data_IF_405025504615
#
_entry.id   IF_405025504615
#
_cell.length_a   1.000
_cell.length_b   1.000
_cell.length_c   1.000
_cell.angle_alpha   90.00
_cell.angle_beta   90.00
_cell.angle_gamma   90.00
#
_symmetry.space_group_name_H-M   'P 1'
#
loop_
_entity.id
_entity.type
_entity.pdbx_description
1 polymer ?
#
# COMPACT_ATOMS: atom_id res chain seq x y z
N UNK A 1 -41.49 -49.19 -78.27
CA UNK A 1 -40.85 -47.94 -78.14
C UNK A 1 -39.52 -48.00 -76.91
N UNK A 2 -38.30 -48.06 -77.51
CA UNK A 2 -36.81 -48.38 -76.76
C UNK A 2 -36.56 -46.93 -75.99
N UNK A 3 -36.92 -46.57 -75.11
CA UNK A 3 -36.22 -45.28 -74.44
C UNK A 3 -35.08 -45.63 -73.76
N UNK A 4 -34.03 -45.99 -74.68
CA UNK A 4 -32.28 -45.47 -74.61
C UNK A 4 -31.93 -44.71 -73.38
N UNK A 5 -31.16 -45.42 -72.47
CA UNK A 5 -30.24 -45.67 -71.22
C UNK A 5 -28.92 -44.89 -71.74
N UNK A 6 -29.28 -43.66 -72.44
CA UNK A 6 -27.32 -42.87 -72.84
C UNK A 6 -27.19 -41.91 -72.03
N UNK A 7 -26.37 -42.41 -70.97
CA UNK A 7 -25.65 -41.13 -70.10
C UNK A 7 -24.88 -40.51 -70.75
N UNK A 8 -25.11 -38.69 -71.12
CA UNK A 8 -24.26 -38.08 -71.24
C UNK A 8 -23.00 -37.81 -70.80
N UNK A 9 -21.97 -37.85 -71.42
CA UNK A 9 -20.75 -37.19 -70.76
C UNK A 9 -20.94 -36.59 -69.63
N UNK A 10 -20.15 -36.50 -68.60
CA UNK A 10 -19.84 -35.66 -67.03
C UNK A 10 -18.78 -34.55 -67.63
N UNK A 11 -19.16 -33.36 -67.24
CA UNK A 11 -18.21 -32.36 -67.02
C UNK A 11 -18.21 -32.04 -65.26
N UNK A 12 -17.28 -30.52 -65.04
CA UNK A 12 -16.44 -30.54 -64.06
C UNK A 12 -16.53 -29.07 -64.09
N UNK A 13 -17.02 -28.57 -62.96
CA UNK A 13 -17.17 -27.42 -62.86
C UNK A 13 -16.36 -26.53 -62.11
N UNK A 14 -15.36 -25.63 -62.12
CA UNK A 14 -14.27 -25.15 -61.43
C UNK A 14 -14.95 -23.82 -60.37
N UNK A 15 -14.05 -23.34 -59.59
CA UNK A 15 -15.11 -22.33 -58.52
C UNK A 15 -15.01 -20.80 -59.35
N UNK A 16 -16.09 -20.05 -59.07
CA UNK A 16 -16.62 -19.21 -60.07
C UNK A 16 -18.45 -18.78 -60.05
N UNK A 17 -18.15 -17.52 -60.33
CA UNK A 17 -19.86 -17.02 -59.99
C UNK A 17 -20.54 -17.16 -61.47
N UNK A 18 -21.36 -18.28 -61.62
CA UNK A 18 -22.48 -18.57 -62.79
C UNK A 18 -23.66 -17.96 -62.83
N UNK A 19 -23.93 -17.15 -63.27
CA UNK A 19 -24.73 -16.20 -63.01
C UNK A 19 -26.28 -17.32 -63.82
N UNK A 20 -26.21 -18.01 -64.48
CA UNK A 20 -27.37 -18.89 -64.97
C UNK A 20 -26.38 -20.14 -65.29
N UNK A 21 -26.67 -21.23 -64.68
CA UNK A 21 -26.00 -22.74 -64.33
C UNK A 21 -26.67 -23.36 -65.56
N UNK A 22 -28.11 -22.93 -65.86
CA UNK A 22 -29.13 -23.47 -66.80
C UNK A 22 -28.46 -23.23 -68.73
N UNK A 23 -27.84 -22.05 -68.75
CA UNK A 23 -27.43 -21.25 -69.89
C UNK A 23 -25.90 -22.01 -70.30
N UNK A 24 -24.74 -22.05 -69.89
CA UNK A 24 -23.70 -22.33 -69.73
C UNK A 24 -23.55 -24.06 -69.22
N UNK A 25 -23.74 -25.36 -69.42
CA UNK A 25 -23.16 -25.96 -70.63
C UNK A 25 -24.34 -26.60 -71.34
N UNK A 26 -25.59 -26.38 -71.55
CA UNK A 26 -26.91 -26.28 -73.13
C UNK A 26 -27.20 -27.43 -72.45
N UNK A 27 -27.95 -27.67 -70.84
CA UNK A 27 -28.83 -28.91 -70.54
C UNK A 27 -29.71 -29.38 -71.51
N UNK A 28 -29.53 -30.05 -72.07
CA UNK A 28 -31.30 -30.35 -73.27
C UNK A 28 -32.13 -30.93 -72.67
N UNK A 29 -33.26 -30.09 -73.03
CA UNK A 29 -34.39 -29.72 -71.81
C UNK A 29 -35.38 -31.17 -71.53
N UNK A 30 -34.95 -32.15 -72.06
CA UNK A 30 -35.02 -33.57 -71.73
C UNK A 30 -34.51 -34.39 -71.29
N UNK A 31 -33.74 -34.10 -70.33
CA UNK A 31 -32.90 -34.45 -69.35
C UNK A 31 -32.83 -34.48 -68.01
N UNK A 32 -33.67 -35.22 -66.86
CA UNK A 32 -32.93 -34.94 -65.51
C UNK A 32 -31.59 -34.77 -64.78
N UNK A 33 -31.15 -33.71 -64.87
CA UNK A 33 -29.91 -33.96 -64.52
C UNK A 33 -29.68 -34.13 -63.03
N UNK A 34 -28.79 -35.12 -62.31
CA UNK A 34 -28.41 -34.65 -61.01
C UNK A 34 -27.25 -34.44 -61.06
N UNK A 35 -27.27 -33.06 -59.72
CA UNK A 35 -25.84 -32.32 -59.42
C UNK A 35 -25.41 -33.50 -58.31
N UNK A 36 -24.59 -34.55 -58.33
CA UNK A 36 -23.66 -34.91 -57.22
C UNK A 36 -22.71 -33.98 -56.47
N UNK A 37 -22.97 -33.01 -55.72
CA UNK A 37 -21.73 -32.21 -55.28
C UNK A 37 -20.44 -33.45 -54.60
N UNK A 38 -19.85 -33.21 -55.39
CA UNK A 38 -18.13 -34.04 -54.92
C UNK A 38 -17.62 -33.01 -53.78
N UNK A 39 -18.97 -32.87 -52.55
CA UNK A 39 -18.12 -32.79 -51.17
C UNK A 39 -17.74 -33.79 -50.29
N UNK A 40 -18.08 -34.69 -50.00
CA UNK A 40 -18.32 -36.10 -49.58
C UNK A 40 -16.76 -36.55 -49.35
N UNK A 41 -15.70 -36.33 -49.86
CA UNK A 41 -14.39 -36.71 -49.43
C UNK A 41 -12.92 -35.57 -49.02
N UNK A 42 -13.59 -34.12 -49.10
CA UNK A 42 -12.33 -33.44 -48.48
C UNK A 42 -12.72 -32.96 -47.22
N UNK A 43 -12.23 -33.59 -46.01
CA UNK A 43 -12.40 -33.11 -44.42
C UNK A 43 -12.55 -31.26 -44.49
N UNK A 44 -13.16 -31.24 -43.88
CA UNK A 44 -13.51 -29.86 -43.24
C UNK A 44 -11.95 -29.12 -43.13
N UNK A 45 -11.58 -28.10 -43.53
CA UNK A 45 -10.40 -27.61 -43.60
C UNK A 45 -10.38 -27.18 -41.88
N UNK A 46 -9.13 -27.09 -41.48
CA UNK A 46 -8.90 -27.33 -39.91
C UNK A 46 -9.30 -26.34 -39.23
N UNK A 47 -9.95 -26.40 -38.09
CA UNK A 47 -10.34 -25.27 -37.31
C UNK A 47 -9.10 -24.20 -37.37
N UNK A 48 -9.15 -22.73 -37.95
CA UNK A 48 -8.04 -21.67 -37.75
C UNK A 48 -7.93 -21.78 -35.55
N UNK A 49 -6.64 -21.76 -35.50
CA UNK A 49 -6.64 -21.76 -33.98
C UNK A 49 -6.82 -20.91 -33.48
N UNK A 50 -7.77 -20.48 -32.18
CA UNK A 50 -7.94 -19.26 -31.55
C UNK A 50 -7.16 -18.32 -31.59
N UNK A 51 -7.27 -17.29 -31.70
CA UNK A 51 -6.74 -16.15 -31.41
C UNK A 51 -5.50 -16.12 -30.41
N UNK A 52 -4.07 -15.59 -30.26
CA UNK A 52 -3.91 -15.61 -29.05
C UNK A 52 -4.01 -14.65 -28.03
N UNK A 53 -4.48 -15.21 -26.83
CA UNK A 53 -4.94 -13.54 -25.61
C UNK A 53 -3.87 -12.34 -25.65
N UNK A 54 -4.15 -11.10 -25.53
CA UNK A 54 -3.39 -10.02 -25.79
C UNK A 54 -2.87 -10.07 -24.62
N UNK A 55 -1.62 -9.67 -24.17
CA UNK A 55 -0.66 -9.73 -23.19
C UNK A 55 -1.56 -8.68 -22.11
N UNK A 56 -1.44 -8.63 -20.88
CA UNK A 56 -2.22 -7.92 -19.57
C UNK A 56 -0.68 -7.13 -19.49
N UNK A 57 -0.75 -5.29 -18.93
CA UNK A 57 -2.35 -5.40 -18.15
C UNK A 57 -2.90 -4.69 -19.40
N UNK A 58 -1.56 -3.93 -20.58
CA UNK A 58 -1.76 -2.66 -21.62
C UNK A 58 -2.68 -2.88 -22.86
N UNK A 59 -2.95 -4.30 -23.19
CA UNK A 59 -3.71 -4.54 -24.38
C UNK A 59 -5.05 -5.39 -24.29
N UNK A 60 -5.45 -4.86 -24.78
CA UNK A 60 -7.26 -5.34 -24.70
C UNK A 60 -7.18 -5.71 -26.77
N UNK A 61 -8.31 -6.54 -26.99
CA UNK A 61 -8.55 -7.48 -27.88
C UNK A 61 -9.76 -6.65 -28.80
N UNK A 62 -9.74 -6.08 -29.76
CA UNK A 62 -10.38 -5.89 -30.60
C UNK A 62 -11.26 -6.81 -30.98
N UNK A 63 -12.68 -5.84 -31.43
CA UNK A 63 -13.32 -7.42 -32.56
C UNK A 63 -13.02 -7.91 -33.90
N UNK A 64 -12.15 -7.63 -34.25
CA UNK A 64 -11.23 -7.69 -35.58
C UNK A 64 -10.23 -8.33 -34.91
N UNK A 65 -10.26 -8.91 -33.64
CA UNK A 65 -9.03 -9.67 -33.28
C UNK A 65 -7.71 -9.32 -33.31
N UNK A 66 -7.16 -8.23 -33.24
CA UNK A 66 -6.29 -7.24 -33.17
C UNK A 66 -6.00 -6.94 -31.39
N UNK A 67 -4.67 -6.82 -30.98
CA UNK A 67 -4.18 -6.59 -29.88
C UNK A 67 -3.71 -4.37 -30.13
N UNK A 68 -4.60 -4.00 -29.63
CA UNK A 68 -4.59 -2.29 -29.40
C UNK A 68 -4.18 -1.67 -27.40
N UNK A 69 -3.33 -1.00 -27.41
CA UNK A 69 -2.79 -0.37 -26.44
C UNK A 69 -4.37 -0.04 -25.53
N UNK A 70 -3.87 -0.13 -24.24
CA UNK A 70 -5.26 0.26 -23.00
C UNK A 70 -4.37 1.28 -21.92
N UNK A 71 -4.15 2.62 -22.58
CA UNK A 71 -3.48 3.14 -21.46
C UNK A 71 -4.40 3.59 -20.91
N UNK A 72 -4.05 4.10 -19.14
CA UNK A 72 -4.61 4.88 -18.38
C UNK A 72 -4.50 6.30 -18.56
N UNK A 73 -5.40 7.19 -17.96
CA UNK A 73 -5.05 8.78 -18.17
C UNK A 73 -3.27 9.40 -18.04
N UNK A 74 -3.28 10.45 -19.00
CA UNK A 74 -1.60 10.81 -18.52
C UNK A 74 -0.65 9.66 -18.98
N UNK A 75 -1.12 8.41 -19.48
CA UNK A 75 0.26 7.36 -20.00
C UNK A 75 0.16 7.33 -21.66
N UNK A 76 1.01 6.84 -21.57
CA UNK A 76 1.66 6.99 -23.26
C UNK A 76 2.10 5.40 -23.40
N UNK A 77 1.64 4.48 -24.28
CA UNK A 77 2.63 3.45 -24.86
C UNK A 77 4.21 3.27 -25.03
N UNK A 78 4.88 2.30 -24.45
CA UNK A 78 6.22 2.24 -24.37
C UNK A 78 6.74 1.59 -24.95
N UNK A 79 6.99 0.84 -26.78
CA UNK A 79 7.06 -0.16 -27.70
C UNK A 79 8.36 -1.21 -26.37
N UNK A 80 9.73 -0.24 -26.23
CA UNK A 80 10.94 -1.11 -25.50
C UNK A 80 10.16 -1.88 -24.55
N UNK A 81 9.71 -1.16 -23.47
CA UNK A 81 9.40 -2.01 -21.94
C UNK A 81 7.74 -2.39 -22.25
N UNK A 82 7.43 -2.61 -23.48
CA UNK A 82 5.84 -3.20 -23.98
C UNK A 82 4.58 -2.70 -22.27
N UNK A 83 4.92 -1.84 -21.94
CA UNK A 83 3.92 -0.79 -20.82
C UNK A 83 3.18 0.02 -20.92
N UNK A 84 2.40 0.65 -20.45
CA UNK A 84 2.16 2.06 -20.46
C UNK A 84 2.75 2.98 -19.55
N UNK A 85 3.92 3.80 -19.59
CA UNK A 85 4.53 4.85 -19.18
C UNK A 85 4.03 5.99 -18.78
N UNK A 86 4.29 7.21 -17.84
CA UNK A 86 4.08 8.52 -18.11
C UNK A 86 3.99 9.25 -19.27
N UNK A 87 3.61 10.22 -19.60
CA UNK A 87 3.95 11.14 -20.86
C UNK A 87 5.34 12.30 -20.63
N UNK A 88 5.84 12.84 -20.76
CA UNK A 88 6.81 13.26 -20.53
C UNK A 88 5.86 14.68 -19.55
N UNK A 89 6.80 14.89 -18.60
CA UNK A 89 5.99 15.70 -17.65
C UNK A 89 5.48 15.81 -16.50
N UNK A 90 4.57 14.22 -16.54
CA UNK A 90 3.57 13.85 -15.61
C UNK A 90 4.19 12.65 -14.98
N UNK A 91 3.62 12.51 -13.61
CA UNK A 91 3.93 11.62 -12.31
C UNK A 91 2.88 10.87 -12.43
N UNK A 92 3.44 9.72 -11.49
CA UNK A 92 2.23 8.43 -11.82
C UNK A 92 1.57 9.16 -10.19
N UNK A 93 0.14 8.56 -10.42
CA UNK A 93 -0.58 9.36 -9.05
C UNK A 93 -1.48 7.94 -8.65
N UNK A 94 -1.09 6.81 -9.31
CA UNK A 94 -2.04 5.04 -9.07
C UNK A 94 -2.09 4.33 -10.19
N UNK A 95 -3.53 3.63 -9.97
CA UNK A 95 -3.89 2.70 -11.21
C UNK A 95 -5.06 2.78 -10.97
N UNK A 96 -6.17 2.71 -11.93
CA UNK A 96 -7.72 2.67 -12.44
C UNK A 96 -7.86 1.08 -12.45
N UNK A 97 -9.39 1.36 -12.23
CA UNK A 97 -10.37 -0.11 -11.08
C UNK A 97 -9.49 -1.17 -13.02
N UNK A 98 -9.39 -0.85 -14.14
CA UNK A 98 -8.88 -2.16 -14.45
C UNK A 98 -7.26 -2.47 -14.50
N UNK A 99 -6.23 -1.75 -13.19
CA UNK A 99 -5.66 -1.95 -12.69
C UNK A 99 -4.16 -1.57 -13.71
N UNK A 100 -4.60 -0.27 -14.47
CA UNK A 100 -3.68 0.31 -15.67
C UNK A 100 -3.13 1.81 -14.88
N UNK A 101 -1.73 2.30 -14.92
CA UNK A 101 -1.27 3.42 -14.46
C UNK A 101 -1.99 4.87 -14.65
N UNK A 102 -1.72 5.29 -14.18
CA UNK A 102 -2.67 6.89 -14.06
C UNK A 102 -1.49 7.73 -13.65
N UNK A 103 -1.33 8.97 -15.16
CA UNK A 103 -0.37 10.23 -14.62
C UNK A 103 -1.19 11.06 -14.65
N UNK A 104 -0.58 12.01 -13.81
CA UNK A 104 -0.95 13.55 -13.78
C UNK A 104 -0.01 14.57 -14.36
N UNK A 105 -0.32 15.81 -14.78
CA UNK A 105 0.93 16.81 -15.25
C UNK A 105 1.20 17.38 -13.42
N UNK A 106 0.22 17.47 -12.77
CA UNK A 106 0.36 18.15 -11.60
C UNK A 106 0.88 17.05 -10.69
N UNK A 107 2.63 16.97 -9.96
CA UNK A 107 2.26 16.13 -9.13
C UNK A 107 1.63 16.06 -8.04
N UNK A 108 1.08 15.44 -7.72
CA UNK A 108 -0.22 14.84 -6.09
C UNK A 108 0.49 16.10 -5.80
N UNK A 109 -0.21 16.94 -5.47
CA UNK A 109 -0.05 17.93 -3.76
C UNK A 109 -0.21 17.35 -3.02
N UNK A 110 -0.25 16.09 -2.60
CA UNK A 110 -0.12 15.84 -0.73
C UNK A 110 -0.27 16.96 -0.68
N UNK A 111 -1.43 17.34 -0.09
CA UNK A 111 -1.69 19.02 0.08
C UNK A 111 -0.44 18.56 1.54
N UNK A 112 0.57 19.41 1.45
CA UNK A 112 1.90 19.44 2.11
C UNK A 112 1.67 19.80 3.73
N UNK A 113 0.65 19.22 4.81
CA UNK A 113 0.30 19.38 5.68
C UNK A 113 1.42 20.37 6.25
N UNK A 114 1.54 21.26 6.79
CA UNK A 114 2.60 21.63 7.15
C UNK A 114 3.13 21.70 8.60
N UNK A 115 4.22 20.83 8.66
CA UNK A 115 5.02 21.05 9.63
C UNK A 115 4.82 19.21 10.14
N UNK A 116 5.21 19.13 11.36
CA UNK A 116 4.84 17.51 12.08
C UNK A 116 3.12 17.57 12.69
N UNK A 117 2.77 18.37 12.96
CA UNK A 117 1.52 17.92 13.64
C UNK A 117 0.07 17.98 12.86
N UNK A 118 0.44 17.97 11.26
CA UNK A 118 -0.68 17.94 10.96
C UNK A 118 -0.93 16.78 10.09
N UNK A 119 -2.22 16.18 10.15
CA UNK A 119 -2.25 14.78 9.50
C UNK A 119 -3.40 15.25 8.06
N UNK A 120 -3.60 14.37 7.16
CA UNK A 120 -4.33 15.00 6.29
C UNK A 120 -5.30 14.06 6.67
N UNK A 121 -6.95 14.23 6.32
CA UNK A 121 -8.09 13.72 6.34
C UNK A 121 -8.28 12.90 5.13
N UNK A 122 -9.60 12.10 4.93
CA UNK A 122 -9.71 11.48 3.57
C UNK A 122 -10.66 12.32 2.81
N UNK A 123 -11.15 13.62 2.96
CA UNK A 123 -11.51 14.41 1.94
C UNK A 123 -10.63 15.67 1.85
N UNK A 124 -9.11 15.21 2.00
CA UNK A 124 -7.93 15.93 1.66
C UNK A 124 -7.79 17.46 2.84
N UNK A 125 -8.52 17.89 3.86
CA UNK A 125 -8.31 18.86 4.68
C UNK A 125 -6.63 18.08 5.65
N UNK A 126 -5.73 19.10 6.10
CA UNK A 126 -5.25 18.99 7.05
C UNK A 126 -5.78 19.69 8.72
N UNK A 127 -5.45 18.62 9.37
CA UNK A 127 -5.99 18.26 10.73
C UNK A 127 -4.79 18.56 11.73
N UNK A 128 -4.99 19.33 12.46
CA UNK A 128 -4.12 19.02 13.81
C UNK A 128 -4.35 17.86 14.83
N UNK A 129 -3.28 17.28 14.95
CA UNK A 129 -3.03 16.26 15.25
C UNK A 129 -1.96 16.41 16.48
N UNK A 130 -3.11 16.76 17.47
CA UNK A 130 -2.36 17.13 18.39
C UNK A 130 -2.04 16.02 19.85
N UNK A 131 -1.07 15.68 20.70
CA UNK A 131 -1.54 14.81 21.40
C UNK A 131 -2.04 15.27 22.98
N UNK A 132 -2.73 14.34 23.56
CA UNK A 132 -2.92 14.26 24.95
C UNK A 132 -2.24 15.91 25.80
N UNK A 133 -3.32 16.50 26.51
CA UNK A 133 -3.37 18.00 26.78
C UNK A 133 -2.35 18.88 26.21
N UNK A 134 -2.32 19.11 25.37
CA UNK A 134 -1.83 19.58 24.04
C UNK A 134 -3.21 20.50 22.87
N UNK A 135 -3.01 21.54 22.72
CA UNK A 135 -3.65 22.39 21.69
C UNK A 135 -2.87 23.10 20.61
N UNK A 136 -3.41 23.26 19.44
CA UNK A 136 -2.60 23.73 18.39
C UNK A 136 -1.90 24.95 18.70
N UNK A 137 -0.74 25.47 18.27
CA UNK A 137 -0.43 27.37 18.45
C UNK A 137 -0.02 27.63 16.66
N UNK A 138 -1.30 28.62 16.38
CA UNK A 138 -1.20 28.83 14.76
C UNK A 138 0.06 29.62 14.61
N UNK A 139 0.51 30.43 16.03
CA UNK A 139 1.71 31.27 15.53
C UNK A 139 2.82 30.56 15.81
N UNK A 140 3.49 29.85 16.30
CA UNK A 140 4.10 28.85 16.24
C UNK A 140 4.26 27.54 15.27
N UNK A 141 2.41 26.82 14.86
CA UNK A 141 2.78 26.30 13.98
C UNK A 141 3.07 24.53 14.71
N UNK A 142 2.74 24.52 15.90
CA UNK A 142 3.55 23.80 16.67
C UNK A 142 2.07 22.99 17.88
N UNK A 143 2.19 22.21 18.74
CA UNK A 143 1.15 21.45 19.74
C UNK A 143 1.50 22.14 20.93
N UNK A 144 1.65 22.90 21.59
CA UNK A 144 1.72 23.38 22.30
C UNK A 144 1.12 22.86 23.83
N UNK A 145 1.15 22.68 25.51
CA UNK A 145 0.73 22.40 26.63
C UNK A 145 -0.23 23.26 26.51
N UNK A 146 -1.60 22.67 26.97
CA UNK A 146 -3.11 23.68 27.51
C UNK A 146 -2.33 24.47 28.79
N UNK A 147 -2.64 25.95 29.10
CA UNK A 147 -2.34 26.35 30.41
C UNK A 147 -2.07 25.14 31.54
N UNK A 148 -1.49 25.73 32.49
CA UNK A 148 -1.16 24.74 33.63
C UNK A 148 -0.39 23.44 33.39
N UNK A 149 -0.82 23.18 32.19
CA UNK A 149 0.05 21.50 31.70
C UNK A 149 1.37 21.99 30.98
N UNK A 150 2.34 20.69 31.59
CA UNK A 150 3.95 20.96 31.69
C UNK A 150 3.89 19.67 30.71
N UNK A 151 5.20 19.69 30.10
CA UNK A 151 5.48 18.42 29.20
C UNK A 151 5.87 17.03 29.80
N UNK A 152 5.02 16.16 30.10
CA UNK A 152 5.80 14.69 31.22
C UNK A 152 5.79 13.83 30.00
N UNK A 153 5.95 13.67 28.75
CA UNK A 153 6.05 12.38 27.96
C UNK A 153 5.91 12.98 26.42
N UNK A 154 6.60 11.65 25.32
CA UNK A 154 5.72 11.94 23.88
C UNK A 154 5.14 10.61 24.08
N UNK A 155 4.40 10.69 22.68
CA UNK A 155 3.42 9.31 22.27
C UNK A 155 4.35 8.84 21.28
N UNK A 156 3.52 7.65 21.44
CA UNK A 156 4.28 6.40 19.81
C UNK A 156 4.66 7.69 18.48
N UNK A 157 4.06 8.54 18.51
CA UNK A 157 3.80 9.19 17.17
C UNK A 157 5.08 10.43 17.67
N UNK A 158 6.02 10.74 18.21
CA UNK A 158 6.64 11.75 18.46
C UNK A 158 6.06 12.88 19.33
N UNK A 159 4.57 12.78 19.32
CA UNK A 159 4.09 14.18 19.56
C UNK A 159 4.20 14.24 21.33
N UNK A 160 4.20 15.83 21.38
CA UNK A 160 4.20 16.16 23.10
C UNK A 160 2.59 15.29 23.65
N UNK A 161 2.68 14.62 25.21
CA UNK A 161 1.56 14.61 25.91
C UNK A 161 2.36 15.56 27.02
N UNK A 162 1.22 16.35 27.41
CA UNK A 162 1.09 17.50 28.64
C UNK A 162 0.43 16.42 29.71
N UNK A 163 0.75 16.96 31.04
CA UNK A 163 -0.27 16.53 31.85
C UNK A 163 0.20 17.62 33.08
N UNK A 164 -1.35 17.56 34.80
CA UNK A 164 -0.89 18.13 35.18
C UNK A 164 1.12 18.42 35.90
N UNK A 165 1.30 19.08 36.19
CA UNK A 165 2.97 19.30 36.87
C UNK A 165 2.77 18.25 37.88
N UNK A 166 3.33 16.95 38.43
CA UNK A 166 2.90 16.25 39.34
C UNK A 166 3.65 17.10 40.54
N UNK A 167 3.14 17.39 42.19
CA UNK A 167 4.26 18.21 42.65
C UNK A 167 5.81 16.99 43.48
N UNK A 168 6.94 17.69 42.92
CA UNK A 168 7.88 16.69 43.42
C UNK A 168 7.36 15.92 44.63
N UNK A 169 8.34 14.26 44.06
CA UNK A 169 7.86 13.65 45.38
C UNK A 169 8.61 14.55 46.64
N UNK A 170 8.08 14.20 47.85
CA UNK A 170 8.73 14.67 49.42
C UNK A 170 10.15 14.45 49.15
N UNK A 171 10.59 15.20 49.55
CA UNK A 171 12.20 15.00 49.64
C UNK A 171 11.94 14.27 50.90
N UNK A 172 12.96 13.35 51.06
CA UNK A 172 13.17 12.51 52.20
C UNK A 172 14.35 13.08 52.93
N UNK A 173 13.79 12.87 54.66
CA UNK A 173 14.83 13.68 55.20
C UNK A 173 16.33 13.38 55.20
N UNK A 174 17.09 14.58 55.38
CA UNK A 174 18.08 14.17 55.41
C UNK A 174 18.67 13.98 56.82
N UNK A 175 19.90 13.12 56.61
CA UNK A 175 20.84 13.29 55.98
C UNK A 175 21.15 11.69 55.88
N UNK A 176 20.22 11.00 55.92
CA UNK A 176 20.43 9.55 55.92
C UNK A 176 19.52 8.60 55.67
N UNK A 177 18.50 9.19 54.42
CA UNK A 177 17.22 8.91 53.56
C UNK A 177 17.98 9.43 52.31
N UNK A 178 17.46 7.74 51.37
CA UNK A 178 17.91 8.17 50.03
C UNK A 178 16.46 7.54 49.74
N UNK A 179 15.95 8.06 48.33
CA UNK A 179 14.96 7.89 47.73
C UNK A 179 15.00 6.55 46.81
N UNK A 180 14.16 5.30 47.18
CA UNK A 180 13.92 4.38 46.16
C UNK A 180 12.98 4.67 44.84
N UNK A 181 13.60 4.07 43.87
CA UNK A 181 12.57 3.75 42.82
C UNK A 181 10.94 3.65 42.31
N UNK A 182 10.61 3.42 43.71
CA UNK A 182 9.17 3.49 43.97
C UNK A 182 8.98 4.22 44.73
N UNK A 183 9.62 5.34 45.08
CA UNK A 183 9.18 6.77 45.99
C UNK A 183 9.45 6.67 47.16
N UNK A 184 9.63 5.49 47.74
CA UNK A 184 9.84 5.18 49.36
C UNK A 184 11.10 5.98 49.85
N UNK A 185 10.89 6.46 50.92
CA UNK A 185 12.52 6.77 51.68
C UNK A 185 13.03 5.87 52.51
N UNK A 186 14.60 5.26 52.01
CA UNK A 186 14.74 4.33 52.66
C UNK A 186 15.86 4.58 53.17
N UNK A 187 16.35 4.15 54.74
CA UNK A 187 18.12 4.10 55.13
C UNK A 187 18.88 4.13 54.41
N UNK A 188 19.63 5.03 54.31
CA UNK A 188 20.78 4.74 53.39
C UNK A 188 22.44 5.23 54.56
N UNK A 189 22.36 4.10 55.59
CA UNK A 189 23.57 3.59 56.38
C UNK A 189 24.74 3.08 56.16
N UNK A 190 25.81 3.38 56.36
CA UNK A 190 27.06 2.87 55.83
C UNK A 190 27.23 1.65 56.57
N UNK A 191 28.42 0.92 55.76
CA UNK A 191 28.83 -0.44 56.56
C UNK A 191 29.58 -0.16 57.84
N UNK A 192 29.08 -1.60 58.82
CA UNK A 192 29.19 -1.03 60.54
C UNK A 192 28.04 -0.39 61.34
N UNK A 193 27.05 0.32 60.23
CA UNK A 193 26.01 1.01 60.97
C UNK A 193 24.26 0.37 60.81
N UNK A 194 23.56 1.16 61.92
CA UNK A 194 22.35 0.51 61.92
C UNK A 194 21.44 1.68 61.82
N UNK A 195 20.20 1.95 61.18
CA UNK A 195 19.38 2.92 61.65
C UNK A 195 18.82 2.70 63.27
N UNK A 196 19.31 4.22 63.41
CA UNK A 196 18.20 4.65 65.10
C UNK A 196 17.21 5.31 65.06
N UNK A 197 15.76 5.11 64.85
CA UNK A 197 14.72 5.81 65.22
C UNK A 197 14.64 7.13 66.50
N UNK A 198 15.23 6.84 67.07
CA UNK A 198 15.27 8.05 68.06
C UNK A 198 16.17 8.92 68.07
N UNK A 199 17.30 8.78 67.21
CA UNK A 199 18.36 10.06 66.88
C UNK A 199 17.99 10.26 65.43
N UNK A 200 17.52 9.60 64.54
CA UNK A 200 17.27 9.75 63.43
C UNK A 200 18.25 10.02 62.52
N UNK A 201 18.95 8.77 62.83
CA UNK A 201 20.43 9.39 62.54
C UNK A 201 20.87 7.50 62.19
N UNK A 202 22.08 6.85 61.35
CA UNK A 202 22.55 5.98 61.31
C UNK A 202 23.72 5.68 62.45
N UNK A 203 23.97 4.83 63.00
CA UNK A 203 24.80 4.76 64.84
C UNK A 203 25.33 3.34 64.27
N UNK A 204 27.08 3.13 65.06
CA UNK A 204 27.41 1.89 64.64
C UNK A 204 26.56 0.59 65.41
N UNK A 205 26.79 -0.55 65.11
CA UNK A 205 26.26 -1.78 65.58
C UNK A 205 26.93 -1.67 66.63
N UNK A 206 26.07 -2.53 67.81
CA UNK A 206 26.65 -3.13 68.94
C UNK A 206 28.39 -3.45 69.11
N UNK A 207 29.19 -3.09 70.09
CA UNK A 207 30.60 -3.98 69.68
C UNK A 207 31.22 -2.88 68.40
N UNK A 208 30.83 -2.39 67.79
CA UNK A 208 31.89 -1.37 66.63
C UNK A 208 32.30 -0.35 67.17
N UNK A 209 33.35 0.56 66.96
CA UNK A 209 33.58 1.47 67.16
C UNK A 209 33.66 2.56 65.82
N UNK A 210 33.29 4.00 65.89
CA UNK A 210 33.38 5.01 64.64
C UNK A 210 34.54 5.32 64.91
N UNK A 211 35.09 4.90 63.49
CA UNK A 211 36.26 5.01 62.95
C UNK A 211 36.53 6.11 61.68
N UNK A 212 35.43 6.70 61.59
CA UNK A 212 35.15 7.77 60.25
C UNK A 212 34.33 8.23 59.69
N UNK A 213 34.00 8.87 58.64
CA UNK A 213 32.72 9.35 58.11
C UNK A 213 33.27 8.88 56.37
N UNK A 214 32.03 8.66 55.77
CA UNK A 214 31.95 8.96 54.08
C UNK A 214 31.96 10.38 53.68
N UNK A 215 32.30 10.24 52.34
CA UNK A 215 32.26 11.29 51.65
C UNK A 215 30.54 11.93 51.98
N UNK A 216 29.62 11.21 51.82
CA UNK A 216 28.20 11.50 52.15
C UNK A 216 27.85 12.07 54.02
N UNK A 217 29.05 11.97 54.98
CA UNK A 217 29.03 12.52 56.24
C UNK A 217 28.33 11.38 57.31
N UNK A 218 28.46 10.15 56.24
CA UNK A 218 27.96 9.07 57.23
C UNK A 218 28.72 8.27 57.92
N UNK A 219 28.75 8.16 59.28
CA UNK A 219 29.52 7.16 60.05
C UNK A 219 29.97 5.77 59.84
N UNK A 220 31.14 5.66 59.58
CA UNK A 220 31.98 4.54 59.44
C UNK A 220 32.03 3.88 60.41
N UNK A 221 32.48 2.63 60.85
CA UNK A 221 31.89 1.43 62.29
C UNK A 221 33.11 0.47 61.56
N UNK A 222 33.87 -0.38 62.31
CA UNK A 222 34.64 -1.27 62.10
C UNK A 222 34.71 -2.12 63.69
#
# INVERSE_FOLDING_TARGET
>A
DDYGHQHGPSFVLTPGDYPNIAQNPGFPGDRMSSVRLIVDDQPPPPALPPPEPCPPPYHVQTSDGRCVWSCGPGTQPDPASQQCVCQPGYSEIGQDQFGRRTCSLEPPQQPICPGPYHVQTSDGRCVWSCGSGTQPDPATNQCVCQPGLTEIDQDQFGRRVCGPQEPPPPACPPPYHVQTSDGRCVWSCATGTQPDPASGQCVCQPGRAQIGQDQFGRRVCQ
#
